data_IF_791408001787
#
_entry.id   IF_791408001787
#
_cell.length_a   1.000
_cell.length_b   1.000
_cell.length_c   1.000
_cell.angle_alpha   90.00
_cell.angle_beta   90.00
_cell.angle_gamma   90.00
#
_symmetry.space_group_name_H-M   'P 1'
#
loop_
_entity.id
_entity.type
_entity.pdbx_description
1 polymer ?
#
# COMPACT_ATOMS: atom_id res chain seq x y z
N UNK A 1 38.58 51.92 37.22
CA UNK A 1 37.72 52.31 37.12
C UNK A 1 37.56 53.08 35.39
N UNK A 2 36.91 52.44 34.87
CA UNK A 2 35.82 51.49 34.91
C UNK A 2 35.32 50.80 33.73
N UNK A 3 34.70 49.48 33.75
CA UNK A 3 33.69 49.18 32.46
C UNK A 3 34.49 48.98 30.88
N UNK A 4 34.62 47.41 30.87
CA UNK A 4 35.11 47.11 29.81
C UNK A 4 33.22 46.50 28.95
N UNK A 5 32.84 47.54 27.62
CA UNK A 5 31.95 47.22 26.86
C UNK A 5 32.12 46.06 26.14
N UNK A 6 30.76 44.99 25.94
CA UNK A 6 30.97 43.61 25.37
C UNK A 6 30.56 43.89 23.88
N UNK A 7 31.47 43.42 22.83
CA UNK A 7 31.53 43.10 21.83
C UNK A 7 29.79 42.48 20.95
N UNK A 8 29.38 43.67 20.01
CA UNK A 8 28.32 43.18 19.28
C UNK A 8 28.94 42.01 18.16
N UNK A 9 27.73 41.08 17.74
CA UNK A 9 27.66 40.02 17.26
C UNK A 9 27.52 40.26 15.97
N UNK A 10 28.16 40.30 15.09
CA UNK A 10 28.16 40.67 13.87
C UNK A 10 27.02 39.29 12.77
N UNK A 11 26.04 39.82 12.68
CA UNK A 11 24.82 39.35 11.55
C UNK A 11 25.51 38.76 10.64
N UNK A 12 25.37 36.82 10.35
CA UNK A 12 25.78 35.97 9.20
C UNK A 12 24.35 36.84 8.24
N UNK A 13 25.16 36.90 6.55
CA UNK A 13 24.50 36.74 5.54
C UNK A 13 23.03 36.49 5.30
N UNK A 14 21.88 36.42 5.40
CA UNK A 14 20.69 35.85 4.71
C UNK A 14 21.00 34.61 3.41
N UNK A 15 21.11 33.52 3.85
CA UNK A 15 21.43 32.69 2.36
C UNK A 15 20.50 32.67 1.33
N UNK A 16 20.42 32.46 0.04
CA UNK A 16 19.76 32.49 -1.03
C UNK A 16 18.50 31.71 -0.98
N UNK A 17 17.52 31.89 -0.72
CA UNK A 17 15.96 30.89 -1.05
C UNK A 17 15.99 30.11 -2.32
N UNK A 18 16.93 29.18 -2.67
CA UNK A 18 16.77 28.58 -3.93
C UNK A 18 15.68 27.73 -3.54
N UNK A 19 14.58 28.04 -4.14
CA UNK A 19 13.34 27.82 -4.99
C UNK A 19 13.72 26.61 -5.31
N UNK A 20 13.47 25.33 -5.17
CA UNK A 20 13.57 24.24 -5.81
C UNK A 20 12.45 23.79 -6.72
N UNK A 21 12.35 24.70 -7.84
CA UNK A 21 11.35 24.27 -8.94
C UNK A 21 11.66 22.65 -9.21
N UNK A 22 10.68 21.95 -8.68
CA UNK A 22 10.08 20.74 -9.26
C UNK A 22 9.49 20.63 -10.49
N UNK A 23 10.52 20.42 -11.25
CA UNK A 23 10.02 20.47 -12.47
C UNK A 23 8.58 19.37 -12.87
N UNK A 24 7.32 19.60 -13.09
CA UNK A 24 6.63 18.85 -13.70
C UNK A 24 7.00 18.24 -14.76
N UNK A 25 7.57 17.23 -14.74
CA UNK A 25 7.90 15.65 -15.95
C UNK A 25 6.11 15.51 -16.29
N UNK A 26 5.66 15.70 -17.43
CA UNK A 26 4.62 15.78 -17.67
C UNK A 26 4.15 13.83 -17.00
N UNK A 27 3.47 13.51 -16.23
CA UNK A 27 3.61 12.22 -15.88
C UNK A 27 3.40 11.21 -16.77
N UNK A 28 4.21 10.29 -17.69
CA UNK A 28 4.32 9.62 -18.45
C UNK A 28 3.54 8.21 -17.67
N UNK A 29 2.53 8.05 -18.39
CA UNK A 29 2.05 6.75 -18.13
C UNK A 29 2.56 5.25 -17.42
N UNK A 30 2.67 5.01 -15.97
CA UNK A 30 2.42 4.17 -16.07
C UNK A 30 1.84 2.43 -15.19
N UNK A 31 2.01 2.19 -16.47
CA UNK A 31 0.78 0.40 -16.16
C UNK A 31 1.50 -0.56 -15.13
N UNK A 32 1.49 -1.53 -14.72
CA UNK A 32 2.07 -2.63 -13.98
C UNK A 32 0.99 -4.19 -14.40
N UNK A 33 1.83 -4.81 -13.86
CA UNK A 33 1.19 -6.37 -13.42
C UNK A 33 2.07 -6.65 -12.57
N UNK A 34 0.42 -7.39 -11.24
CA UNK A 34 0.90 -7.86 -10.00
C UNK A 34 0.42 -8.95 -9.89
N UNK A 35 1.42 -10.42 -9.77
CA UNK A 35 1.14 -11.07 -9.65
C UNK A 35 1.52 -11.83 -8.54
N UNK A 36 0.83 -12.70 -7.27
CA UNK A 36 1.44 -13.65 -6.67
C UNK A 36 1.78 -15.00 -6.95
N UNK A 37 2.76 -15.09 -6.10
CA UNK A 37 3.92 -16.42 -6.80
C UNK A 37 3.22 -17.21 -6.32
N UNK A 38 1.75 -17.95 -6.08
CA UNK A 38 1.05 -19.07 -6.22
C UNK A 38 0.98 -20.26 -6.53
N UNK A 39 1.92 -20.00 -7.61
CA UNK A 39 2.13 -21.24 -8.96
C UNK A 39 2.13 -20.28 -10.28
N UNK A 40 2.27 -20.95 -11.13
CA UNK A 40 2.33 -21.02 -12.62
C UNK A 40 1.72 -19.44 -12.86
N UNK A 41 1.61 -18.86 -14.42
CA UNK A 41 0.92 -18.08 -14.57
C UNK A 41 -0.65 -18.55 -15.08
N UNK A 42 -1.91 -18.95 -14.94
CA UNK A 42 -2.69 -19.34 -15.49
C UNK A 42 -3.13 -18.23 -16.84
N UNK A 43 -4.06 -18.31 -17.70
CA UNK A 43 -4.39 -18.20 -18.99
C UNK A 43 -5.00 -16.55 -18.80
N UNK A 44 -5.70 -16.38 -17.69
CA UNK A 44 -6.38 -15.63 -17.44
C UNK A 44 -5.62 -14.09 -16.78
N UNK A 45 -4.61 -14.47 -16.05
CA UNK A 45 -3.20 -13.54 -15.49
C UNK A 45 -2.65 -13.32 -16.55
N UNK A 46 -2.42 -14.15 -17.73
CA UNK A 46 -1.30 -13.63 -19.02
C UNK A 46 -2.47 -12.75 -19.84
N UNK A 47 -3.99 -12.85 -19.96
CA UNK A 47 -4.38 -12.04 -20.68
C UNK A 47 -4.43 -10.51 -19.79
N UNK A 48 -4.29 -10.62 -18.16
CA UNK A 48 -4.06 -9.42 -17.62
C UNK A 48 -2.83 -8.21 -17.82
N UNK A 49 -1.87 -9.73 -18.22
CA UNK A 49 -0.53 -8.88 -17.88
C UNK A 49 -0.40 -8.36 -19.54
N UNK A 50 -1.02 -9.11 -20.57
CA UNK A 50 -1.07 -9.11 -21.73
C UNK A 50 -1.94 -7.16 -22.00
N UNK A 51 -2.76 -7.30 -21.37
CA UNK A 51 -3.95 -5.90 -21.38
C UNK A 51 -3.22 -4.82 -21.18
N UNK A 52 -2.89 -5.04 -19.87
CA UNK A 52 -1.79 -3.85 -18.98
C UNK A 52 -0.35 -3.33 -19.80
N UNK A 53 0.30 -4.12 -20.09
CA UNK A 53 1.49 -3.85 -21.35
C UNK A 53 1.14 -3.18 -22.67
N UNK A 54 -0.03 -3.75 -22.96
CA UNK A 54 -0.82 -3.44 -24.60
C UNK A 54 -1.04 -1.44 -23.99
N UNK A 55 -1.93 -1.38 -22.94
CA UNK A 55 -2.22 -0.07 -22.55
C UNK A 55 -0.97 0.72 -22.19
N UNK A 56 0.08 0.34 -21.12
CA UNK A 56 1.49 0.81 -21.06
C UNK A 56 2.16 1.57 -22.52
N UNK A 57 1.74 0.70 -23.54
CA UNK A 57 2.50 0.80 -24.88
C UNK A 57 2.19 1.57 -25.82
N UNK A 58 0.58 1.50 -26.20
CA UNK A 58 -0.06 2.12 -26.27
C UNK A 58 0.02 4.23 -26.07
N UNK A 59 -0.02 4.45 -24.67
CA UNK A 59 0.30 5.56 -24.39
C UNK A 59 1.81 6.13 -23.87
N UNK A 60 2.93 5.04 -24.76
CA UNK A 60 4.30 5.63 -24.33
C UNK A 60 4.56 5.31 -23.16
N UNK A 61 4.09 4.77 -22.54
CA UNK A 61 4.50 4.85 -21.06
C UNK A 61 5.20 3.29 -20.07
N UNK A 62 5.79 3.48 -19.44
CA UNK A 62 6.34 2.34 -18.86
C UNK A 62 5.34 1.24 -18.20
N UNK A 63 5.61 -0.25 -18.43
CA UNK A 63 5.28 -0.82 -17.95
C UNK A 63 5.92 -1.98 -17.13
N UNK A 64 5.55 -2.16 -15.53
CA UNK A 64 6.28 -2.78 -14.51
C UNK A 64 5.69 -4.03 -13.99
N UNK A 65 6.48 -4.23 -13.60
CA UNK A 65 5.99 -5.77 -12.86
C UNK A 65 6.33 -5.62 -11.48
N UNK A 66 5.34 -6.20 -10.66
CA UNK A 66 5.89 -6.53 -8.71
C UNK A 66 5.19 -7.95 -8.28
N UNK A 67 5.95 -8.34 -7.72
CA UNK A 67 5.58 -9.69 -7.19
C UNK A 67 5.06 -9.21 -6.18
N UNK A 68 3.35 -10.07 -5.85
CA UNK A 68 2.78 -9.73 -4.16
C UNK A 68 3.21 -10.76 -3.78
N UNK A 69 4.50 -11.02 -2.99
CA UNK A 69 4.96 -12.15 -2.43
C UNK A 69 4.27 -11.79 -0.91
N UNK A 70 3.80 -10.68 -0.16
CA UNK A 70 3.36 -10.83 1.13
C UNK A 70 2.89 -12.10 2.18
N UNK A 71 1.74 -12.45 1.21
CA UNK A 71 1.47 -14.20 1.56
C UNK A 71 2.51 -15.00 1.74
N UNK A 72 3.24 -15.12 2.89
CA UNK A 72 4.45 -16.23 2.91
C UNK A 72 4.04 -17.92 2.78
N UNK A 73 2.58 -17.65 3.34
CA UNK A 73 1.96 -19.12 3.33
C UNK A 73 1.79 -19.40 2.38
N UNK A 74 0.99 -19.00 1.26
CA UNK A 74 0.67 -19.11 0.08
C UNK A 74 2.01 -18.86 -0.79
N UNK A 75 2.95 -18.48 -0.94
CA UNK A 75 4.04 -18.09 -2.25
C UNK A 75 4.52 -19.69 -2.14
N UNK A 76 4.92 -19.96 -3.24
CA UNK A 76 5.81 -20.67 -3.51
C UNK A 76 7.00 -21.14 -3.88
N UNK A 77 8.14 -21.46 -3.28
CA UNK A 77 9.38 -20.78 -3.86
C UNK A 77 9.74 -21.08 -5.07
N UNK A 78 10.76 -20.10 -5.76
CA UNK A 78 10.55 -20.47 -7.04
C UNK A 78 9.41 -20.03 -8.12
N UNK A 79 8.68 -19.75 -7.63
CA UNK A 79 7.45 -19.42 -8.13
C UNK A 79 7.25 -17.77 -9.40
N UNK A 80 8.21 -16.95 -8.48
CA UNK A 80 8.56 -15.54 -8.73
C UNK A 80 8.84 -15.90 -10.08
N UNK A 81 10.50 -16.71 -10.27
CA UNK A 81 11.08 -16.63 -11.00
C UNK A 81 10.57 -17.32 -12.73
N UNK A 82 9.47 -18.50 -12.13
CA UNK A 82 8.86 -19.26 -13.48
C UNK A 82 7.80 -17.80 -13.93
N UNK A 83 7.25 -16.66 -13.04
CA UNK A 83 6.40 -16.24 -13.56
C UNK A 83 6.98 -14.91 -14.54
N UNK A 84 8.08 -14.73 -14.17
CA UNK A 84 9.13 -13.54 -14.29
C UNK A 84 9.22 -14.47 -16.01
N UNK A 85 9.95 -15.27 -16.07
CA UNK A 85 10.27 -16.32 -17.70
C UNK A 85 9.38 -16.35 -18.52
N UNK A 86 7.96 -16.91 -17.72
CA UNK A 86 7.03 -17.36 -18.73
C UNK A 86 6.60 -15.72 -19.33
N UNK A 87 6.56 -14.79 -18.88
CA UNK A 87 6.39 -13.05 -19.61
C UNK A 87 7.17 -12.89 -20.08
N UNK A 88 8.82 -13.40 -20.13
CA UNK A 88 9.80 -13.30 -21.17
C UNK A 88 9.36 -13.63 -22.44
N UNK A 89 9.61 -14.84 -22.33
CA UNK A 89 8.94 -15.87 -23.41
C UNK A 89 7.40 -15.37 -24.05
N UNK A 90 6.95 -14.82 -23.31
CA UNK A 90 5.69 -13.77 -24.26
C UNK A 90 5.79 -12.72 -24.77
N UNK A 91 7.22 -12.40 -24.91
CA UNK A 91 7.44 -10.88 -25.13
C UNK A 91 6.94 -10.08 -23.91
N UNK A 92 6.56 -10.05 -22.69
CA UNK A 92 6.45 -9.21 -21.57
C UNK A 92 7.22 -8.61 -20.86
N UNK A 93 8.27 -7.70 -21.56
CA UNK A 93 9.34 -7.38 -20.81
C UNK A 93 8.85 -6.14 -19.68
N UNK A 94 9.35 -6.09 -18.40
CA UNK A 94 9.15 -5.37 -17.66
C UNK A 94 10.03 -4.41 -17.89
N UNK A 95 9.93 -3.04 -17.94
CA UNK A 95 10.87 -1.63 -18.25
C UNK A 95 11.37 -0.97 -17.33
N UNK A 96 11.41 -1.90 -16.01
CA UNK A 96 12.38 -1.69 -14.79
C UNK A 96 12.92 -2.62 -14.43
N UNK A 97 13.50 -3.36 -13.27
CA UNK A 97 13.51 -4.38 -12.48
C UNK A 97 12.62 -4.84 -11.82
N UNK A 98 12.03 -5.95 -11.58
CA UNK A 98 10.65 -6.27 -10.90
C UNK A 98 10.60 -5.87 -9.28
N UNK A 99 9.86 -5.27 -9.26
CA UNK A 99 9.81 -4.59 -6.98
C UNK A 99 9.36 -6.38 -7.03
N UNK A 100 9.62 -6.41 -5.53
CA UNK A 100 8.84 -7.80 -4.64
C UNK A 100 8.60 -6.95 -3.42
N UNK A 101 7.35 -7.12 -3.25
CA UNK A 101 6.59 -6.87 -1.53
C UNK A 101 7.34 -6.99 -0.70
N UNK A 102 7.34 -8.42 -0.38
CA UNK A 102 8.43 -8.46 0.77
C UNK A 102 9.50 -7.85 1.27
N UNK A 103 10.03 -6.71 0.13
CA UNK A 103 11.26 -6.12 0.80
C UNK A 103 10.93 -4.62 1.07
N UNK A 104 9.76 -4.35 0.73
CA UNK A 104 8.75 -2.88 1.29
C UNK A 104 8.25 -2.49 2.20
N UNK A 105 8.81 -3.88 3.11
CA UNK A 105 8.00 -3.28 4.92
C UNK A 105 8.08 -1.76 5.41
N UNK A 106 9.25 -1.49 5.26
CA UNK A 106 9.22 -0.20 6.05
C UNK A 106 8.50 0.87 5.15
N UNK A 107 8.36 0.97 3.79
CA UNK A 107 7.32 1.68 3.42
C UNK A 107 5.99 1.68 3.73
N UNK A 108 5.58 0.18 3.58
CA UNK A 108 4.44 -0.03 4.32
C UNK A 108 4.06 0.64 5.96
N UNK A 109 4.92 0.28 6.71
CA UNK A 109 5.00 0.90 7.85
C UNK A 109 4.94 2.46 8.08
N UNK A 110 5.65 3.03 7.10
CA UNK A 110 5.82 4.37 7.10
C UNK A 110 4.18 4.99 6.84
N UNK A 111 3.65 4.70 5.58
CA UNK A 111 2.35 4.63 5.19
C UNK A 111 1.35 4.62 6.23
N UNK A 112 1.14 3.35 6.90
CA UNK A 112 0.72 3.05 8.22
C UNK A 112 0.85 3.76 9.13
N UNK A 113 2.23 4.79 9.80
CA UNK A 113 2.15 5.46 10.50
C UNK A 113 1.64 6.78 10.12
N UNK A 114 1.52 7.24 8.90
CA UNK A 114 1.12 8.52 7.96
C UNK A 114 -0.84 8.02 8.59
N UNK A 115 -1.36 7.18 8.17
CA UNK A 115 -2.75 7.18 8.47
C UNK A 115 -3.25 6.78 9.44
N UNK A 116 -2.39 6.54 10.83
CA UNK A 116 -2.60 6.59 12.31
C UNK A 116 -2.71 8.51 12.28
N UNK A 117 -1.42 8.95 12.00
CA UNK A 117 -1.23 10.33 12.65
C UNK A 117 -2.39 10.91 12.19
N UNK A 118 -2.93 10.35 10.83
CA UNK A 118 -4.39 11.23 10.48
C UNK A 118 -5.67 10.56 10.56
N UNK A 119 -5.70 9.65 11.72
CA UNK A 119 -6.90 8.79 12.14
C UNK A 119 -7.61 8.25 11.47
N UNK A 120 -7.06 7.87 10.31
CA UNK A 120 -7.57 7.25 8.62
C UNK A 120 -7.22 5.38 8.96
N UNK A 121 -6.71 5.04 10.44
CA UNK A 121 -6.76 3.97 10.95
C UNK A 121 -6.51 3.96 12.19
N UNK A 122 -6.99 2.47 13.03
CA UNK A 122 -7.60 2.23 14.31
C UNK A 122 -7.15 1.07 14.70
N UNK A 123 -6.12 0.92 15.31
CA UNK A 123 -6.33 -0.61 16.19
C UNK A 123 -7.45 -1.72 16.38
N UNK A 124 -6.85 -2.80 15.74
CA UNK A 124 -8.40 -3.90 16.23
C UNK A 124 -8.04 -5.18 17.25
N UNK A 125 -8.41 -5.46 18.42
CA UNK A 125 -8.01 -6.24 18.88
C UNK A 125 -9.50 -7.65 18.74
N UNK A 126 -10.25 -7.73 17.76
CA UNK A 126 -11.11 -8.98 17.76
C UNK A 126 -10.38 -10.01 16.47
N UNK A 127 -10.44 -10.75 17.25
CA UNK A 127 -10.49 -12.47 16.28
C UNK A 127 -11.53 -12.80 15.77
N UNK A 128 -11.37 -13.73 14.92
CA UNK A 128 -12.42 -14.17 13.92
C UNK A 128 -13.85 -14.29 14.03
N UNK A 129 -13.46 -15.28 14.98
CA UNK A 129 -14.81 -15.58 16.35
C UNK A 129 -15.28 -14.58 16.53
N UNK A 130 -14.80 -13.67 17.65
CA UNK A 130 -15.52 -12.31 18.15
C UNK A 130 -16.31 -11.70 17.17
N UNK A 131 -15.27 -11.16 15.70
CA UNK A 131 -16.37 -10.77 15.00
C UNK A 131 -17.60 -11.83 14.15
N UNK A 132 -17.79 -12.79 14.23
CA UNK A 132 -18.45 -13.37 13.71
C UNK A 132 -19.45 -13.71 14.81
N UNK A 133 -19.10 -13.55 16.22
CA UNK A 133 -19.96 -13.25 17.50
C UNK A 133 -20.78 -12.11 17.84
N UNK A 134 -20.18 -11.34 17.44
CA UNK A 134 -20.81 -9.82 17.06
C UNK A 134 -21.89 -9.41 15.85
N UNK A 135 -21.47 -10.29 15.20
CA UNK A 135 -22.41 -9.93 14.18
C UNK A 135 -23.97 -10.84 14.17
N UNK A 136 -23.59 -12.16 14.39
CA UNK A 136 -24.80 -12.88 14.76
C UNK A 136 -25.28 -12.14 16.03
N UNK A 137 -25.11 -12.34 16.87
CA UNK A 137 -25.49 -11.29 18.13
C UNK A 137 -26.74 -9.75 17.28
N UNK A 138 -25.93 -8.89 16.37
CA UNK A 138 -26.77 -7.93 15.68
C UNK A 138 -27.83 -8.43 14.36
N UNK A 139 -27.96 -10.26 14.42
CA UNK A 139 -28.99 -10.49 13.74
C UNK A 139 -28.49 -10.65 11.86
N UNK A 140 -26.61 -10.72 11.65
CA UNK A 140 -26.23 -11.00 11.09
C UNK A 140 -25.71 -11.97 10.70
N UNK A 141 -26.01 -13.23 10.27
CA UNK A 141 -25.74 -14.52 10.23
C UNK A 141 -25.16 -14.59 8.60
N UNK A 142 -23.62 -15.27 9.05
CA UNK A 142 -22.73 -15.47 7.65
C UNK A 142 -23.40 -16.60 6.73
N UNK A 143 -23.84 -15.82 5.46
CA UNK A 143 -24.08 -16.69 4.15
C UNK A 143 -23.16 -17.64 3.63
N UNK A 144 -24.05 -18.80 3.50
CA UNK A 144 -23.61 -20.04 2.92
C UNK A 144 -21.71 -19.78 1.88
N UNK A 145 -21.97 -18.65 1.24
CA UNK A 145 -20.87 -18.63 0.43
C UNK A 145 -20.57 -17.14 0.24
N UNK A 146 -20.78 -16.40 1.96
CA UNK A 146 -20.29 -14.91 1.70
C UNK A 146 -19.05 -14.89 2.96
N UNK A 147 -18.67 -13.71 2.87
CA UNK A 147 -17.60 -13.41 4.29
C UNK A 147 -18.31 -12.25 4.77
N UNK A 148 -18.13 -12.28 6.37
CA UNK A 148 -18.74 -11.18 7.16
C UNK A 148 -18.11 -10.01 7.18
N UNK A 149 -18.96 -8.97 7.02
CA UNK A 149 -18.60 -7.35 7.14
C UNK A 149 -18.27 -7.31 8.59
N UNK A 150 -16.92 -6.58 8.98
CA UNK A 150 -16.64 -6.32 10.17
C UNK A 150 -17.29 -5.40 10.77
N UNK A 151 -18.05 -5.55 11.67
CA UNK A 151 -18.91 -4.69 12.42
C UNK A 151 -18.38 -3.53 12.67
N UNK A 152 -17.30 -3.05 12.69
CA UNK A 152 -16.78 -1.55 13.57
C UNK A 152 -16.45 -1.83 14.92
N UNK A 153 -16.47 -3.03 15.94
CA UNK A 153 -16.16 -3.44 17.60
C UNK A 153 -15.34 -2.08 18.09
N UNK A 154 -14.00 -2.26 17.48
CA UNK A 154 -12.69 -1.58 18.06
C UNK A 154 -12.54 -0.45 17.44
N UNK A 155 -13.69 0.22 16.04
CA UNK A 155 -13.40 1.36 16.08
C UNK A 155 -13.54 2.70 17.19
N UNK A 156 -13.83 2.47 17.92
CA UNK A 156 -14.19 3.59 19.30
C UNK A 156 -13.12 3.19 20.62
N UNK A 157 -12.13 2.22 20.28
CA UNK A 157 -11.36 1.69 20.91
C UNK A 157 -11.20 0.48 20.95
N UNK A 158 -10.17 -0.52 22.17
CA UNK A 158 -10.01 -1.70 21.78
C UNK A 158 -10.32 -2.22 23.19
N UNK A 159 -11.24 -1.87 24.15
CA UNK A 159 -12.41 -2.54 25.20
C UNK A 159 -11.38 -3.14 25.96
N UNK A 160 -10.17 -2.70 26.40
CA UNK A 160 -9.28 -3.94 26.98
C UNK A 160 -8.47 -4.85 26.14
N UNK A 161 -8.71 -5.11 25.24
CA UNK A 161 -8.12 -5.60 24.19
C UNK A 161 -6.57 -5.25 23.78
N UNK A 162 -5.48 -6.70 23.58
CA UNK A 162 -4.44 -6.07 23.08
C UNK A 162 -4.70 -5.90 21.39
N UNK A 163 -3.77 -4.93 20.92
CA UNK A 163 -4.21 -4.63 19.30
C UNK A 163 -3.37 -6.12 18.70
N UNK A 164 -4.09 -6.15 17.48
CA UNK A 164 -3.51 -7.50 16.76
C UNK A 164 -3.49 -7.08 15.19
N UNK A 165 -4.11 -6.19 14.73
CA UNK A 165 -4.22 -5.64 13.19
C UNK A 165 -4.35 -4.23 13.39
N UNK A 166 -4.15 -3.50 12.20
CA UNK A 166 -4.69 -2.11 12.04
C UNK A 166 -5.95 -2.30 10.92
N UNK A 167 -6.67 -1.47 11.30
CA UNK A 167 -8.64 -1.23 10.24
C UNK A 167 -8.25 0.05 9.83
N UNK A 168 -8.62 0.38 8.41
CA UNK A 168 -8.93 1.24 7.69
C UNK A 168 -10.17 1.81 8.45
N UNK A 169 -10.36 3.02 8.55
CA UNK A 169 -11.29 4.20 9.15
C UNK A 169 -12.18 4.76 7.99
N UNK A 170 -13.15 3.18 7.48
CA UNK A 170 -14.14 4.03 6.32
C UNK A 170 -14.90 5.50 6.55
N UNK A 171 -15.20 5.67 7.87
CA UNK A 171 -16.05 6.89 8.73
C UNK A 171 -15.30 8.42 8.04
N UNK A 172 -13.64 8.21 7.77
CA UNK A 172 -12.85 9.21 8.00
C UNK A 172 -13.36 10.41 6.58
N UNK A 173 -14.36 9.63 5.31
CA UNK A 173 -14.46 10.39 4.80
C UNK A 173 -16.10 9.77 4.17
N UNK A 174 -17.43 10.80 5.17
CA UNK A 174 -18.65 10.50 5.00
C UNK A 174 -18.93 10.98 3.24
N UNK A 175 -17.92 12.03 2.49
CA UNK A 175 -18.37 12.52 1.59
C UNK A 175 -18.43 11.20 0.39
N UNK A 176 -17.66 10.16 0.73
CA UNK A 176 -17.15 9.43 -0.61
C UNK A 176 -18.41 7.54 -0.04
N UNK A 177 -19.65 8.16 0.40
CA UNK A 177 -20.66 7.09 0.42
C UNK A 177 -21.19 6.42 -1.15
N UNK A 178 -20.87 5.20 -1.17
CA UNK A 178 -21.91 5.02 -2.71
C UNK A 178 -23.23 5.36 -2.51
N UNK A 179 -24.03 5.69 -3.21
CA UNK A 179 -25.41 6.08 -2.96
C UNK A 179 -26.61 4.41 -2.81
#
# INVERSE_FOLDING_TARGET
>A
MSAAEPPQSAKAPVGDSATHAVASVGATYIGRFAPSPTGPLHVGSLVAALASWLDAKAHGGQWLVRIEDVDTTRCLPGMADVILQQLAACGLCSDAAPLYQSQRTNLYQQALTQLIANAQAYPCGCSRRAIEQALHQAGHDKPRHGELVYPGTCRAGLQGKAPRAWRFNTSFNESNRPL
#
